data_IF_916676020558
#
_entry.id   IF_916676020558
#
_cell.length_a   1.000
_cell.length_b   1.000
_cell.length_c   1.000
_cell.angle_alpha   90.00
_cell.angle_beta   90.00
_cell.angle_gamma   90.00
#
_symmetry.space_group_name_H-M   'P 1'
#
loop_
_entity.id
_entity.type
_entity.pdbx_description
1 polymer ?
#
# COMPACT_ATOMS: atom_id res chain seq x y z
N UNK A 1 -13.62 13.92 14.75
CA UNK A 1 -12.76 15.09 14.47
C UNK A 1 -11.23 13.95 13.92
N UNK A 2 -11.43 13.21 12.56
CA UNK A 2 -10.71 12.19 12.84
C UNK A 2 -10.03 12.18 10.89
N UNK A 3 -10.74 13.32 10.01
CA UNK A 3 -10.73 13.36 8.74
C UNK A 3 -10.88 15.10 8.03
N UNK A 4 -11.01 15.64 9.13
CA UNK A 4 -11.15 16.98 8.74
C UNK A 4 -9.95 17.43 7.86
N UNK A 5 -8.89 16.89 7.57
CA UNK A 5 -7.57 17.44 6.59
C UNK A 5 -7.00 15.62 5.65
N UNK A 6 -7.82 14.79 5.56
CA UNK A 6 -7.72 14.15 5.09
C UNK A 6 -7.21 14.58 2.86
N UNK A 7 -8.07 15.53 2.64
CA UNK A 7 -8.38 15.96 1.40
C UNK A 7 -6.73 16.91 1.42
N UNK A 8 -6.58 17.44 2.60
CA UNK A 8 -5.23 18.07 2.28
C UNK A 8 -3.95 17.85 1.85
N UNK A 9 -4.15 16.74 1.81
CA UNK A 9 -2.71 15.78 1.05
C UNK A 9 -3.38 15.11 -0.04
N UNK A 10 -2.56 14.87 -1.07
CA UNK A 10 -2.15 14.28 -2.03
C UNK A 10 -2.34 12.68 -2.02
N UNK A 11 -3.38 11.89 -2.92
CA UNK A 11 -3.25 10.33 -2.78
C UNK A 11 -2.01 9.80 -2.63
N UNK A 12 -0.85 10.21 -3.53
CA UNK A 12 0.25 9.78 -3.55
C UNK A 12 1.09 9.69 -1.91
N UNK A 13 1.10 11.19 -1.42
CA UNK A 13 1.46 11.73 -0.24
C UNK A 13 0.74 10.72 1.06
N UNK A 14 -0.19 10.07 0.78
CA UNK A 14 -1.05 8.76 2.18
C UNK A 14 0.01 7.52 1.32
N UNK A 15 -0.16 7.43 -0.08
CA UNK A 15 0.47 6.24 0.07
C UNK A 15 2.14 5.99 0.35
N UNK A 16 3.21 6.90 0.01
CA UNK A 16 4.24 7.22 0.55
C UNK A 16 4.15 6.74 1.93
N UNK A 17 3.31 7.87 3.16
CA UNK A 17 3.52 7.63 4.47
C UNK A 17 3.05 6.45 4.89
N UNK A 18 2.20 5.66 4.13
CA UNK A 18 1.85 4.53 4.56
C UNK A 18 2.66 3.56 4.41
N UNK A 19 3.41 3.19 3.12
CA UNK A 19 4.10 1.76 2.65
C UNK A 19 5.72 2.71 2.95
N UNK A 20 6.06 3.34 2.60
CA UNK A 20 7.74 4.15 2.39
C UNK A 20 8.16 4.28 3.78
N UNK A 21 7.11 4.77 4.99
CA UNK A 21 7.66 5.49 6.34
C UNK A 21 6.67 4.58 7.25
N UNK A 22 5.56 3.92 7.35
CA UNK A 22 5.11 3.29 8.42
C UNK A 22 5.35 1.13 8.54
N UNK A 23 5.04 1.10 6.78
CA UNK A 23 5.67 -0.81 6.41
C UNK A 23 7.04 -0.81 6.55
N UNK A 24 7.41 0.28 5.53
CA UNK A 24 9.05 0.16 5.43
C UNK A 24 9.84 -1.43 4.91
N UNK A 25 10.95 -0.68 5.78
CA UNK A 25 11.54 -2.44 5.37
C UNK A 25 10.98 -3.47 5.51
N UNK A 26 10.21 -3.30 6.58
CA UNK A 26 9.09 -4.93 7.07
C UNK A 26 8.15 -5.24 6.06
N UNK A 27 8.19 -4.22 5.49
CA UNK A 27 6.94 -4.58 4.23
C UNK A 27 7.53 -4.93 3.06
N UNK A 28 8.96 -4.18 3.08
CA UNK A 28 9.60 -4.84 1.77
C UNK A 28 9.70 -6.29 1.99
N UNK A 29 10.54 -6.87 3.44
CA UNK A 29 10.83 -8.10 3.69
C UNK A 29 9.52 -9.29 2.90
N UNK A 30 8.22 -8.70 3.26
CA UNK A 30 6.76 -9.41 2.89
C UNK A 30 7.00 -9.45 1.61
N UNK A 31 7.23 -8.16 0.90
CA UNK A 31 6.71 -7.99 -0.96
C UNK A 31 7.72 -8.48 -1.42
N UNK A 32 9.04 -8.34 -1.44
CA UNK A 32 9.76 -9.30 -1.93
C UNK A 32 10.14 -10.45 -1.71
N UNK A 33 10.28 -10.69 -0.51
CA UNK A 33 10.35 -12.32 -0.09
C UNK A 33 9.56 -13.13 0.42
N UNK A 34 8.74 -13.22 0.96
CA UNK A 34 7.42 -13.71 1.29
C UNK A 34 6.33 -13.77 0.27
N UNK A 35 5.65 -12.95 -0.61
CA UNK A 35 5.41 -12.62 -1.79
C UNK A 35 6.06 -12.32 -3.80
N UNK A 36 7.38 -12.05 -3.28
CA UNK A 36 8.08 -12.55 -4.51
C UNK A 36 7.25 -11.67 -5.28
N UNK A 37 6.89 -10.24 -4.48
CA UNK A 37 6.21 -9.33 -5.63
C UNK A 37 7.72 -8.62 -6.32
N UNK A 38 7.23 -8.34 -7.90
CA UNK A 38 8.55 -7.52 -8.97
C UNK A 38 8.27 -6.02 -8.57
N UNK A 39 8.77 -5.99 -7.38
CA UNK A 39 8.60 -4.49 -7.16
C UNK A 39 9.89 -3.42 -8.12
N UNK A 40 9.75 -2.29 -8.52
CA UNK A 40 10.37 -1.38 -9.43
C UNK A 40 11.54 -1.19 -8.18
N UNK A 41 12.92 -0.69 -8.76
CA UNK A 41 13.67 0.08 -8.12
C UNK A 41 13.22 1.28 -7.47
N UNK A 42 14.03 2.04 -6.20
CA UNK A 42 13.66 3.39 -5.39
C UNK A 42 13.87 4.48 -7.10
N UNK A 43 14.94 4.20 -7.43
CA UNK A 43 14.93 5.46 -8.41
C UNK A 43 14.06 5.49 -9.53
N UNK A 44 13.47 4.17 -9.68
CA UNK A 44 12.14 4.54 -10.68
C UNK A 44 11.05 5.60 -10.64
N UNK A 45 11.09 6.35 -12.05
CA UNK A 45 9.74 7.09 -11.97
C UNK A 45 8.33 5.95 -11.16
N UNK A 46 7.23 7.36 -11.11
CA UNK A 46 6.25 6.83 -10.80
C UNK A 46 6.15 5.44 -9.67
N UNK A 47 6.51 5.21 -8.88
CA UNK A 47 6.63 4.21 -7.64
C UNK A 47 6.45 4.83 -6.29
N UNK A 48 6.20 3.91 -5.51
CA UNK A 48 5.94 4.12 -4.04
C UNK A 48 6.31 2.69 -3.19
N UNK A 49 6.93 2.72 -2.45
CA UNK A 49 7.81 2.12 -1.90
C UNK A 49 7.92 0.71 -2.68
N UNK A 50 8.64 0.89 -4.14
CA UNK A 50 9.04 0.05 -4.76
C UNK A 50 7.38 -0.36 -5.56
N UNK A 51 6.03 -0.03 -5.80
CA UNK A 51 5.20 -0.51 -6.46
C UNK A 51 4.73 0.35 -7.31
N UNK A 52 4.65 -0.39 -8.41
CA UNK A 52 4.75 0.65 -9.35
C UNK A 52 3.01 1.28 -8.88
N UNK A 53 3.05 2.15 -10.14
CA UNK A 53 1.75 3.41 -9.45
C UNK A 53 1.68 2.57 -11.06
N UNK A 54 0.26 2.24 -11.00
CA UNK A 54 -0.85 1.84 -12.62
C UNK A 54 -1.74 2.69 -13.00
N UNK A 55 -2.16 3.36 -12.11
CA UNK A 55 -2.98 4.15 -12.41
C UNK A 55 -3.43 5.30 -10.90
N UNK A 56 -3.67 6.48 -11.22
CA UNK A 56 -4.15 7.35 -10.38
C UNK A 56 -5.01 8.77 -10.63
N UNK A 57 -6.11 9.03 -9.99
CA UNK A 57 -6.74 9.71 -10.47
C UNK A 57 -6.51 11.70 -9.20
N UNK A 58 -7.49 12.89 -9.15
CA UNK A 58 -7.31 13.62 -8.13
C UNK A 58 -7.86 13.30 -6.61
N UNK A 59 -8.39 11.82 -6.52
CA UNK A 59 -8.88 11.76 -5.25
C UNK A 59 -8.19 10.10 -5.12
N UNK A 60 -7.48 9.79 -5.89
CA UNK A 60 -7.12 7.95 -5.81
C UNK A 60 -5.79 8.19 -6.32
N UNK A 61 -5.24 6.92 -5.68
CA UNK A 61 -4.22 6.07 -6.55
C UNK A 61 -3.64 4.67 -6.20
N UNK A 62 -3.66 3.65 -7.35
CA UNK A 62 -3.47 2.24 -7.99
C UNK A 62 -2.53 2.16 -7.92
N UNK A 63 -1.52 1.42 -7.06
CA UNK A 63 -0.56 0.08 -7.02
C UNK A 63 -0.63 -1.03 -7.35
N UNK A 64 0.03 -1.39 -8.06
CA UNK A 64 0.18 -2.82 -8.34
C UNK A 64 1.57 -3.69 -9.08
N UNK A 65 1.58 -4.74 -8.27
CA UNK A 65 3.12 -5.25 -8.28
C UNK A 65 2.64 -7.14 -8.53
N UNK A 66 3.00 -7.86 -9.37
CA UNK A 66 2.81 -9.07 -9.36
C UNK A 66 4.09 -10.23 -9.37
N UNK A 67 4.02 -11.33 -8.78
CA UNK A 67 4.86 -12.26 -8.63
C UNK A 67 4.69 -13.33 -9.87
N UNK A 68 5.22 -14.47 -9.86
CA UNK A 68 4.62 -15.63 -10.13
C UNK A 68 3.62 -16.45 -9.99
N UNK A 69 3.20 -16.02 -8.49
CA UNK A 69 2.12 -17.21 -7.64
C UNK A 69 1.25 -15.98 -7.68
N UNK A 70 0.86 -14.58 -7.64
CA UNK A 70 -0.31 -13.53 -7.41
C UNK A 70 0.04 -12.23 -8.19
N UNK A 71 -0.55 -11.63 -8.09
CA UNK A 71 -0.90 -10.00 -7.53
C UNK A 71 -1.31 -9.91 -6.69
N UNK A 72 -0.67 -8.52 -6.44
CA UNK A 72 -1.34 -7.68 -5.25
C UNK A 72 -1.84 -6.70 -6.11
N UNK A 73 -2.54 -5.74 -5.65
CA UNK A 73 -2.83 -4.42 -6.08
C UNK A 73 -3.40 -3.30 -4.20
N UNK A 74 -2.90 -2.33 -4.45
CA UNK A 74 -3.39 -1.26 -3.32
C UNK A 74 -4.16 -0.02 -4.05
N UNK A 75 -4.88 0.20 -3.10
CA UNK A 75 -5.93 1.37 -3.89
C UNK A 75 -6.28 1.98 -2.40
N UNK A 76 -5.36 3.39 -2.44
CA UNK A 76 -5.69 4.50 -1.77
C UNK A 76 -7.02 5.72 -2.02
N UNK A 77 -8.09 5.35 -1.56
CA UNK A 77 -8.78 6.76 -2.10
C UNK A 77 -8.95 7.61 -0.43
N UNK A 78 -9.11 8.27 -1.33
CA UNK A 78 -9.20 9.69 -0.30
C UNK A 78 -11.04 10.19 -0.47
N UNK A 79 -11.93 10.74 0.57
CA UNK A 79 -12.57 11.74 0.27
C UNK A 79 -12.68 12.84 1.25
N UNK A 80 -13.46 13.59 0.90
CA UNK A 80 -13.36 15.11 1.85
C UNK A 80 -13.35 14.42 3.24
N UNK A 81 -13.59 13.82 3.83
CA UNK A 81 -13.51 13.46 5.41
C UNK A 81 -13.15 11.79 5.48
N UNK A 82 -12.52 10.97 5.01
CA UNK A 82 -12.17 9.81 4.45
C UNK A 82 -10.75 9.59 3.96
N UNK A 83 -10.10 8.30 4.41
CA UNK A 83 -8.71 7.98 3.73
C UNK A 83 -9.13 6.40 4.01
N UNK A 84 -9.22 5.73 2.81
CA UNK A 84 -9.75 4.51 2.78
C UNK A 84 -8.52 3.56 1.85
N UNK A 85 -7.95 2.26 2.58
CA UNK A 85 -7.11 1.34 2.25
C UNK A 85 -7.58 0.13 1.57
N UNK A 86 -7.85 -0.04 0.05
CA UNK A 86 -7.77 -1.29 -0.42
C UNK A 86 -6.40 -2.64 -0.46
N UNK A 87 -7.00 -3.32 0.13
CA UNK A 87 -6.08 -4.61 -0.84
C UNK A 87 -6.49 -5.29 -2.06
N UNK A 88 -5.85 -5.69 -2.51
CA UNK A 88 -6.69 -6.98 -3.69
C UNK A 88 -5.25 -7.79 -3.96
N UNK A 89 -5.74 -9.09 -3.69
CA UNK A 89 -4.89 -10.30 -4.04
C UNK A 89 -5.72 -10.98 -5.29
N UNK A 90 -4.74 -10.79 -6.74
CA UNK A 90 -5.48 -12.00 -7.24
C UNK A 90 -4.63 -13.03 -7.47
N UNK A 91 -4.67 -14.29 -7.14
CA UNK A 91 -4.30 -15.15 -7.45
C UNK A 91 -3.59 -15.68 -8.59
N UNK A 92 -2.57 -15.98 -9.35
CA UNK A 92 -2.27 -16.75 -10.63
C UNK A 92 -2.07 -18.20 -10.31
N UNK A 93 -1.71 -18.60 -9.07
CA UNK A 93 -1.38 -20.34 -8.50
C UNK A 93 -1.78 -20.43 -7.43
N UNK A 94 -2.32 -21.97 -7.22
CA UNK A 94 -2.73 -22.43 -6.46
C UNK A 94 -1.74 -22.40 -4.59
N UNK A 95 -0.70 -22.18 -5.07
CA UNK A 95 0.37 -22.01 -4.06
C UNK A 95 0.35 -20.31 -3.36
N UNK A 96 0.24 -19.59 -4.43
CA UNK A 96 0.02 -18.46 -4.14
C UNK A 96 -1.23 -17.59 -3.05
N UNK A 97 -2.70 -18.60 -3.27
CA UNK A 97 -3.48 -19.05 -2.41
C UNK A 97 -3.19 -19.26 -0.95
N UNK A 98 -2.44 -20.37 -0.92
CA UNK A 98 -1.76 -21.16 0.37
C UNK A 98 -1.04 -20.09 1.37
N UNK A 99 -0.36 -19.43 0.13
CA UNK A 99 0.90 -18.48 1.06
C UNK A 99 0.20 -17.01 1.65
N UNK A 100 -0.81 -16.74 0.77
CA UNK A 100 -1.52 -15.45 0.94
C UNK A 100 -2.53 -15.66 2.39
N UNK A 101 -3.16 -17.07 2.34
CA UNK A 101 -4.32 -17.29 3.71
C UNK A 101 -3.22 -17.05 4.96
N UNK A 102 -2.03 -17.13 4.92
CA UNK A 102 -1.07 -17.17 6.14
C UNK A 102 -0.70 -15.77 6.77
N UNK A 103 -0.22 -15.41 5.24
CA UNK A 103 0.15 -13.82 5.35
C UNK A 103 -0.58 -12.94 5.99
N UNK A 104 -2.17 -13.04 4.80
CA UNK A 104 -3.58 -12.41 5.42
C UNK A 104 -3.85 -12.18 6.85
N UNK A 105 -3.55 -13.32 7.87
CA UNK A 105 -3.81 -13.78 9.15
C UNK A 105 -3.19 -12.10 9.77
N UNK A 106 -1.71 -11.98 9.56
CA UNK A 106 -0.96 -11.11 9.77
C UNK A 106 -1.43 -9.58 9.29
N UNK A 107 -1.92 -9.99 7.69
CA UNK A 107 -2.11 -8.16 7.27
C UNK A 107 -3.15 -7.67 7.51
N UNK A 108 -4.34 -8.67 8.03
CA UNK A 108 -5.84 -8.08 8.57
C UNK A 108 -5.15 -7.20 10.00
N UNK A 109 -4.22 -7.95 10.84
CA UNK A 109 -4.07 -7.14 12.22
C UNK A 109 -3.37 -5.45 12.00
N UNK A 110 -2.28 -5.92 10.86
CA UNK A 110 -1.40 -4.48 10.89
C UNK A 110 -1.92 -3.25 9.68
N UNK A 111 -3.40 -3.74 8.63
CA UNK A 111 -3.54 -2.93 8.11
C UNK A 111 -4.48 -1.72 8.70
N UNK A 112 -5.07 -2.19 9.25
CA UNK A 112 -5.57 -1.20 10.32
C UNK A 112 -5.19 0.16 10.91
N UNK A 113 -4.14 -0.51 11.27
CA UNK A 113 -3.08 0.64 12.04
C UNK A 113 -2.01 1.57 10.50
N UNK A 114 -1.85 1.24 9.42
CA UNK A 114 -1.24 1.25 8.10
C UNK A 114 -1.81 3.21 8.25
N UNK A 115 -3.07 3.78 8.51
CA UNK A 115 -3.66 4.85 8.12
C UNK A 115 -3.61 6.09 8.97
N UNK A 116 -3.64 5.47 10.29
CA UNK A 116 -3.72 6.43 11.60
C UNK A 116 -2.39 6.75 11.80
N UNK A 117 -1.66 5.97 11.39
CA UNK A 117 -0.03 5.96 11.71
C UNK A 117 1.04 6.96 10.26
N UNK A 118 0.15 6.59 9.39
CA UNK A 118 0.52 7.70 7.96
C UNK A 118 -0.27 9.25 8.32
N UNK A 119 -1.33 9.21 8.96
CA UNK A 119 -1.94 10.16 9.35
C UNK A 119 -1.03 11.17 10.19
N UNK A 120 -0.44 10.53 11.06
CA UNK A 120 0.59 11.22 11.93
C UNK A 120 2.03 11.74 11.32
N UNK A 121 2.34 10.26 10.79
CA UNK A 121 3.44 11.10 9.35
C UNK A 121 3.34 12.61 8.32
N UNK A 122 2.16 12.05 8.25
CA UNK A 122 1.73 13.38 7.17
C UNK A 122 1.69 14.56 8.64
N UNK A 123 1.09 14.81 9.42
CA UNK A 123 1.02 15.77 10.53
C UNK A 123 2.37 16.30 10.52
N UNK A 124 3.31 15.63 11.13
CA UNK A 124 4.95 16.16 11.03
C UNK A 124 5.29 16.83 9.78
N UNK A 125 4.99 16.63 8.52
CA UNK A 125 5.46 16.78 7.01
C UNK A 125 5.24 19.00 7.26
N UNK A 126 6.15 19.17 6.60
CA UNK A 126 5.58 21.16 6.75
C UNK A 126 4.89 21.57 5.80
#
# INVERSE_FOLDING_TARGET
>A
MLTEAAATWAPEAWARAALDTVAGSKGQLIWRGLLGLRLARRSAPAQVAGWPVVESGDSWITLAARSWMLTGSLVIEIEENSVSLATFVRYERPVGERIWKRASQGHRRFAPELLPDAQRVLRQLP
#
